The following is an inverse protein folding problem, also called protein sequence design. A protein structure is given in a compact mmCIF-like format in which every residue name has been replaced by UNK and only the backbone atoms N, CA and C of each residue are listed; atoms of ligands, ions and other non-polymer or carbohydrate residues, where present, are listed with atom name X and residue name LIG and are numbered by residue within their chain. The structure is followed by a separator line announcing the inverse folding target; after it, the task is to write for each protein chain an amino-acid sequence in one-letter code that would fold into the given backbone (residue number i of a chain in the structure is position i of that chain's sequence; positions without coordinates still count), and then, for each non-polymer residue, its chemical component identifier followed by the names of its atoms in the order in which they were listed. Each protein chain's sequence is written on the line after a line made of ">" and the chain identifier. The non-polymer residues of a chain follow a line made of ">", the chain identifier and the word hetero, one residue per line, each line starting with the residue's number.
data_IF_439400789211
#
_entry.id   IF_439400789211
#
_cell.length_a   1.000
_cell.length_b   1.000
_cell.length_c   1.000
_cell.angle_alpha   90.00
_cell.angle_beta   90.00
_cell.angle_gamma   90.00
#
_symmetry.space_group_name_H-M   'P 1'
#
loop_
_entity.id
_entity.type
_entity.pdbx_description
1 polymer ?
#
# COMPACT_ATOMS: atom_id res chain seq x y z
N UNK A 1 -0.52 2.81 17.82
CA UNK A 1 -0.49 1.14 16.96
C UNK A 1 0.39 1.19 15.68
N UNK A 2 1.03 -0.49 15.80
CA UNK A 2 1.43 -0.87 14.49
C UNK A 2 0.78 -2.39 13.36
N UNK A 3 1.07 -1.53 12.33
CA UNK A 3 0.04 -2.72 11.38
C UNK A 3 1.26 -3.04 10.01
N UNK A 4 0.97 -4.12 10.08
CA UNK A 4 1.73 -5.07 8.42
C UNK A 4 1.27 -5.46 7.47
N UNK A 5 1.00 -4.95 6.15
CA UNK A 5 0.46 -5.68 4.87
C UNK A 5 2.01 -6.04 4.19
N UNK A 6 1.31 -7.04 3.82
CA UNK A 6 2.29 -7.88 2.52
C UNK A 6 1.18 -8.54 1.34
N UNK A 7 2.12 -7.68 0.20
CA UNK A 7 1.39 -7.96 -0.97
C UNK A 7 2.29 -8.50 -1.46
N UNK A 8 2.36 -10.00 -2.42
CA UNK A 8 2.85 -11.27 -3.13
C UNK A 8 2.15 -11.46 -4.09
N UNK A 9 2.84 -11.26 -5.81
CA UNK A 9 2.42 -11.62 -6.79
C UNK A 9 3.49 -12.39 -7.18
N UNK A 10 2.53 -13.94 -7.09
CA UNK A 10 3.77 -15.21 -7.57
C UNK A 10 3.74 -14.69 -9.13
N UNK A 11 3.18 -14.69 -10.21
CA UNK A 11 3.18 -14.95 -11.47
C UNK A 11 3.90 -13.56 -11.62
N UNK A 12 4.13 -13.62 -13.11
CA UNK A 12 4.32 -12.61 -14.00
C UNK A 12 3.59 -11.94 -14.64
N UNK A 13 3.14 -10.95 -15.03
CA UNK A 13 2.10 -10.33 -15.63
C UNK A 13 2.84 -9.16 -16.54
N UNK A 14 2.57 -9.23 -17.98
CA UNK A 14 2.60 -8.16 -19.11
C UNK A 14 1.73 -7.03 -18.92
N UNK A 15 2.56 -5.74 -19.22
CA UNK A 15 1.75 -5.09 -19.36
C UNK A 15 0.24 -4.64 -18.43
N UNK A 16 0.70 -4.98 -16.58
CA UNK A 16 -0.34 -5.01 -16.17
C UNK A 16 -1.07 -3.72 -15.41
N UNK A 17 -2.49 -3.88 -15.57
CA UNK A 17 -3.05 -2.74 -14.99
C UNK A 17 -2.82 -2.02 -13.48
N UNK A 18 -3.26 -1.00 -13.13
CA UNK A 18 -2.47 -0.24 -11.63
C UNK A 18 -3.57 -1.37 -10.86
N UNK A 19 -2.48 -1.91 -9.85
CA UNK A 19 -2.88 -2.78 -8.83
C UNK A 19 -3.09 -1.39 -7.42
N UNK A 20 -3.94 -2.41 -6.69
CA UNK A 20 -4.20 -1.30 -5.31
C UNK A 20 -4.10 -2.44 -4.10
N UNK A 21 -3.83 -1.90 -3.12
CA UNK A 21 -3.71 -3.05 -2.01
C UNK A 21 -5.03 -2.13 -0.74
N UNK A 22 -5.66 -2.68 0.11
CA UNK A 22 -6.68 -2.15 0.47
C UNK A 22 -6.76 -2.84 2.42
N UNK A 23 -5.94 -1.77 3.23
CA UNK A 23 -6.09 -2.40 4.20
C UNK A 23 -7.70 -3.04 4.92
N UNK A 24 -7.10 -2.99 6.49
CA UNK A 24 -8.87 -3.33 6.95
C UNK A 24 -8.32 -3.70 8.56
N UNK A 25 -9.07 -3.15 9.12
CA UNK A 25 -9.20 -2.96 10.64
C UNK A 25 -8.13 -1.72 11.35
N UNK A 26 -8.09 -0.96 10.16
CA UNK A 26 -7.35 0.50 11.10
C UNK A 26 -8.92 1.21 12.01
N UNK A 27 -8.51 2.07 12.59
CA UNK A 27 -9.14 3.05 12.79
C UNK A 27 -9.72 4.14 11.71
N UNK A 28 -11.06 4.56 11.57
CA UNK A 28 -11.61 4.85 10.67
C UNK A 28 -10.86 6.75 9.99
N UNK A 29 -10.73 7.27 11.85
CA UNK A 29 -10.64 8.67 12.31
C UNK A 29 -9.32 8.77 12.69
N UNK A 30 -8.00 7.70 12.66
CA UNK A 30 -7.07 8.10 12.72
C UNK A 30 -5.85 7.83 11.42
N UNK A 31 -4.90 8.94 11.72
CA UNK A 31 -4.05 9.18 10.94
C UNK A 31 -3.02 7.86 10.77
N UNK A 32 -2.63 7.77 9.47
CA UNK A 32 -1.38 6.83 9.76
C UNK A 32 -0.26 6.92 8.46
N UNK A 33 1.31 6.88 8.54
CA UNK A 33 2.59 6.63 8.29
C UNK A 33 2.61 5.31 7.04
N UNK A 34 2.97 5.43 5.66
CA UNK A 34 2.82 4.05 5.43
C UNK A 34 4.45 3.94 4.72
N UNK A 35 5.55 3.07 4.99
CA UNK A 35 6.67 2.87 4.51
C UNK A 35 6.65 3.05 2.80
N UNK A 36 8.00 4.10 3.06
CA UNK A 36 7.95 4.45 1.24
C UNK A 36 7.00 5.63 0.60
N UNK A 37 5.95 5.97 1.31
CA UNK A 37 5.35 6.99 0.97
C UNK A 37 6.09 8.44 1.99
N UNK A 38 5.46 9.85 0.97
CA UNK A 38 5.98 10.49 2.06
C UNK A 38 4.84 11.50 3.14
N UNK A 39 3.51 10.94 2.41
CA UNK A 39 2.14 11.48 3.25
C UNK A 39 1.79 10.63 4.27
N UNK A 40 0.83 11.77 4.62
CA UNK A 40 0.04 10.61 5.74
C UNK A 40 -1.46 10.29 5.24
N UNK A 41 -1.95 9.16 6.01
CA UNK A 41 -3.57 9.03 5.21
C UNK A 41 -3.91 8.35 5.85
N UNK A 42 -5.52 8.81 5.94
CA UNK A 42 -6.86 8.39 7.60
C UNK A 42 -6.70 6.87 6.84
N UNK A 43 -7.37 5.78 8.32
CA UNK A 43 -7.60 5.28 7.99
C UNK A 43 -9.24 4.11 7.32
N UNK A 44 -9.63 5.34 7.13
CA UNK A 44 -10.85 4.63 5.61
C UNK A 44 -10.22 5.03 4.42
N UNK A 45 -9.39 6.39 4.23
CA UNK A 45 -8.64 6.34 2.76
C UNK A 45 -8.10 5.15 2.86
N UNK A 46 -7.29 4.43 3.26
CA UNK A 46 -6.56 2.94 3.14
C UNK A 46 -7.32 1.98 3.21
N UNK A 47 -8.56 1.82 4.07
CA UNK A 47 -9.59 0.66 3.91
C UNK A 47 -10.16 0.92 2.28
N UNK A 48 -10.77 2.12 2.12
CA UNK A 48 -11.41 2.41 1.00
C UNK A 48 -10.89 2.73 -0.41
N UNK A 49 -9.67 3.91 -0.32
CA UNK A 49 -9.39 3.74 -1.40
C UNK A 49 -8.39 3.40 -1.92
N UNK A 50 -7.33 2.41 -0.78
CA UNK A 50 -6.48 1.84 -0.71
C UNK A 50 -5.20 2.37 -1.43
N UNK A 51 -3.88 1.88 -1.80
CA UNK A 51 -2.29 2.19 -2.24
C UNK A 51 -2.58 1.60 -2.82
N UNK A 52 -1.75 2.43 -4.01
CA UNK A 52 -1.15 2.03 -5.38
C UNK A 52 0.03 1.22 -5.34
N UNK A 53 0.29 -0.11 -5.58
CA UNK A 53 1.28 -0.79 -5.48
C UNK A 53 2.23 -0.54 -6.75
N UNK A 54 3.09 0.22 -6.63
CA UNK A 54 4.33 0.49 -7.50
C UNK A 54 5.01 -0.81 -7.85
N UNK A 55 4.93 -1.26 -9.35
CA UNK A 55 5.22 -2.20 -9.39
C UNK A 55 6.61 -2.44 -10.36
N UNK A 56 6.94 -1.40 -11.15
CA UNK A 56 8.13 -1.14 -11.79
C UNK A 56 8.27 0.02 -12.10
N UNK A 57 9.18 0.88 -12.86
CA UNK A 57 9.26 2.05 -13.66
C UNK A 57 9.27 1.44 -15.29
N UNK A 58 9.55 0.65 -15.50
CA UNK A 58 9.56 0.15 -16.70
C UNK A 58 8.29 -0.86 -16.82
N UNK A 59 6.63 -0.55 -16.94
CA UNK A 59 5.61 -0.92 -16.60
C UNK A 59 5.01 -2.14 -17.99
N UNK A 60 6.59 -2.42 -18.64
CA UNK A 60 5.75 -3.65 -19.56
C UNK A 60 5.61 -4.98 -19.17
N UNK A 61 6.76 -5.01 -17.98
CA UNK A 61 6.51 -6.75 -17.08
C UNK A 61 6.87 -6.58 -15.63
N UNK A 62 5.96 -7.19 -15.13
CA UNK A 62 6.20 -7.46 -13.70
C UNK A 62 7.02 -8.70 -13.00
N UNK A 63 7.97 -8.80 -13.10
CA UNK A 63 9.03 -10.08 -12.57
C UNK A 63 7.80 -10.97 -11.86
N UNK A 64 8.35 -12.65 -12.06
CA UNK A 64 8.03 -13.46 -10.83
C UNK A 64 8.28 -13.19 -9.64
N UNK A 65 7.25 -13.60 -8.51
CA UNK A 65 8.23 -13.76 -6.96
C UNK A 65 8.42 -12.27 -6.41
N UNK A 66 7.30 -11.22 -7.13
CA UNK A 66 7.92 -10.11 -6.17
C UNK A 66 7.14 -9.95 -5.19
N UNK A 67 7.53 -9.34 -3.76
CA UNK A 67 6.52 -8.86 -2.33
C UNK A 67 6.95 -7.74 -2.48
N UNK A 68 5.59 -6.93 -1.95
CA UNK A 68 6.01 -5.36 -1.12
C UNK A 68 5.62 -5.69 0.01
N UNK A 69 6.10 -4.80 1.08
CA UNK A 69 5.39 -4.98 2.37
C UNK A 69 5.48 -3.15 2.74
N UNK A 70 4.34 -2.79 2.96
CA UNK A 70 3.79 -1.56 3.90
C UNK A 70 4.06 -2.17 5.61
N UNK A 71 4.98 -1.15 6.11
CA UNK A 71 4.66 -1.31 7.61
C UNK A 71 4.22 0.33 7.62
N UNK A 72 2.76 0.17 8.58
CA UNK A 72 1.73 1.10 9.27
C UNK A 72 2.44 1.48 10.14
N UNK A 73 2.28 2.78 10.81
CA UNK A 73 2.20 3.79 12.28
C UNK A 73 1.48 4.41 12.47
N UNK A 74 0.63 4.52 13.22
CA UNK A 74 -0.27 5.59 13.83
C UNK A 74 0.40 7.19 14.10
N UNK A 75 -0.11 7.88 13.56
CA UNK A 75 1.08 9.31 13.62
C UNK A 75 -0.50 10.00 14.10
N UNK A 76 0.09 11.29 14.78
CA UNK A 76 -0.69 12.57 15.21
C UNK A 76 -0.87 13.34 13.60
N UNK A 77 -1.82 13.49 12.62
CA UNK A 77 -1.90 14.20 11.86
C UNK A 77 -1.30 15.81 12.13
N UNK A 78 -0.10 16.44 11.38
CA UNK A 78 -0.06 17.65 11.39
C UNK A 78 -0.54 18.24 10.16
N UNK A 79 -1.69 18.95 10.81
CA UNK A 79 -2.13 20.04 9.44
C UNK A 79 -0.82 21.09 8.74
#
# INVERSE_FOLDING_TARGET
>A
CQSILLYAQLNSKLNPGYTRVYFSGLDKDKCYSVSGFDEFFYGDELMNAGIKVSLSNLALCVPEYLTKLFVIEEVVCKY
#
